data_IF_125251732686
#
_entry.id   IF_125251732686
#
_cell.length_a   1.000
_cell.length_b   1.000
_cell.length_c   1.000
_cell.angle_alpha   90.00
_cell.angle_beta   90.00
_cell.angle_gamma   90.00
#
_symmetry.space_group_name_H-M   'P 1'
#
loop_
_entity.id
_entity.type
_entity.pdbx_description
1 polymer ?
#
# COMPACT_ATOMS: atom_id res chain seq x y z
N UNK A 1 -35.02 -0.51 -5.76
CA UNK A 1 -35.82 0.06 -6.80
C UNK A 1 -35.83 -1.33 -7.68
N UNK A 2 -37.39 -1.26 -7.73
CA UNK A 2 -38.03 -2.56 -8.53
C UNK A 2 -38.06 -2.17 -10.13
N UNK A 3 -37.60 -3.24 -11.56
CA UNK A 3 -37.79 -2.46 -12.91
C UNK A 3 -39.08 -3.48 -13.00
N UNK A 4 -40.27 -2.90 -12.44
CA UNK A 4 -41.52 -3.26 -12.48
C UNK A 4 -42.05 -2.55 -13.80
N UNK A 5 -41.69 -1.41 -14.33
CA UNK A 5 -42.90 -0.86 -15.15
C UNK A 5 -42.37 -0.76 -16.48
N UNK A 6 -41.65 -1.26 -17.22
CA UNK A 6 -41.61 -0.96 -18.54
C UNK A 6 -41.50 -2.17 -19.51
N UNK A 7 -41.84 -3.12 -19.57
CA UNK A 7 -41.78 -4.16 -20.31
C UNK A 7 -42.66 -4.10 -21.37
N UNK A 8 -42.61 -4.54 -22.70
CA UNK A 8 -43.82 -4.24 -23.43
C UNK A 8 -44.17 -5.58 -23.40
N UNK A 9 -45.39 -5.71 -23.72
CA UNK A 9 -46.39 -7.14 -23.78
C UNK A 9 -45.60 -8.23 -24.51
N UNK A 10 -45.49 -7.86 -25.83
CA UNK A 10 -45.10 -9.00 -26.46
C UNK A 10 -43.48 -9.84 -25.59
N UNK A 11 -42.81 -8.98 -24.92
CA UNK A 11 -42.29 -9.97 -23.81
C UNK A 11 -42.19 -10.92 -23.03
N UNK A 12 -43.55 -10.13 -22.34
CA UNK A 12 -44.18 -11.44 -21.27
C UNK A 12 -43.88 -12.55 -20.88
N UNK A 13 -43.56 -13.37 -22.27
CA UNK A 13 -43.42 -14.85 -22.19
C UNK A 13 -42.14 -15.25 -21.34
N UNK A 14 -41.04 -14.33 -21.57
CA UNK A 14 -40.02 -13.89 -21.40
C UNK A 14 -39.47 -13.37 -19.93
N UNK A 15 -40.51 -13.02 -19.46
CA UNK A 15 -41.03 -12.36 -18.03
C UNK A 15 -40.20 -14.09 -16.27
N UNK A 16 -40.54 -15.05 -16.81
CA UNK A 16 -40.36 -16.15 -15.72
C UNK A 16 -38.63 -16.50 -16.63
N UNK A 17 -37.86 -16.22 -17.43
CA UNK A 17 -36.24 -16.49 -17.29
C UNK A 17 -35.65 -15.10 -16.87
N UNK A 18 -36.32 -13.86 -17.32
CA UNK A 18 -35.60 -12.70 -16.13
C UNK A 18 -36.05 -12.67 -14.73
N UNK A 19 -36.46 -13.40 -14.26
CA UNK A 19 -36.70 -13.43 -12.92
C UNK A 19 -35.36 -14.17 -12.25
N UNK A 20 -35.06 -14.99 -13.16
CA UNK A 20 -34.13 -15.84 -12.62
C UNK A 20 -32.32 -15.19 -13.31
N UNK A 21 -32.48 -14.19 -14.38
CA UNK A 21 -30.99 -13.72 -14.07
C UNK A 21 -30.84 -12.64 -13.12
N UNK A 22 -29.18 -13.53 -13.25
CA UNK A 22 -28.54 -12.93 -11.74
C UNK A 22 -27.66 -11.59 -12.47
N UNK A 23 -27.98 -10.30 -12.15
CA UNK A 23 -26.87 -9.29 -12.54
C UNK A 23 -26.02 -8.70 -11.62
N UNK A 24 -24.59 -9.22 -12.48
CA UNK A 24 -23.61 -8.36 -12.16
C UNK A 24 -22.72 -7.64 -12.80
N UNK A 25 -22.37 -6.56 -11.99
CA UNK A 25 -21.62 -5.20 -12.29
C UNK A 25 -19.98 -5.33 -12.21
N UNK A 26 -19.33 -5.91 -13.59
CA UNK A 26 -17.20 -5.69 -13.19
C UNK A 26 -17.03 -4.74 -14.24
N UNK A 27 -16.10 -4.59 -13.90
CA UNK A 27 -14.77 -3.69 -14.62
C UNK A 27 -14.58 -4.37 -14.27
N UNK A 28 -13.78 -4.56 -16.12
CA UNK A 28 -12.83 -5.05 -16.99
C UNK A 28 -11.44 -4.30 -16.82
N UNK A 29 -10.30 -4.72 -15.95
CA UNK A 29 -8.96 -3.96 -15.98
C UNK A 29 -7.24 -4.40 -16.20
N UNK A 30 -7.46 -5.79 -16.37
CA UNK A 30 -6.77 -6.67 -17.34
C UNK A 30 -6.70 -7.47 -18.14
N UNK A 31 -6.19 -8.09 -18.76
CA UNK A 31 -6.54 -9.24 -20.06
C UNK A 31 -5.32 -10.54 -19.89
N UNK A 32 -5.15 -11.51 -19.78
CA UNK A 32 -4.88 -12.57 -20.17
C UNK A 32 -4.39 -12.80 -21.40
N UNK A 33 -2.72 -12.85 -22.19
CA UNK A 33 -2.82 -13.04 -23.24
C UNK A 33 -1.86 -13.92 -23.47
N UNK A 34 -2.82 -15.16 -23.72
CA UNK A 34 -2.12 -16.68 -24.07
C UNK A 34 -1.00 -16.68 -25.43
N UNK A 35 0.07 -16.40 -25.51
CA UNK A 35 1.05 -16.72 -27.03
C UNK A 35 1.60 -17.72 -26.73
N UNK A 36 1.66 -19.00 -27.71
CA UNK A 36 2.32 -20.37 -27.39
C UNK A 36 2.64 -21.10 -26.02
N UNK A 37 3.71 -20.46 -25.75
CA UNK A 37 3.88 -20.74 -24.58
C UNK A 37 4.28 -19.88 -23.31
N UNK A 38 3.68 -18.81 -23.27
CA UNK A 38 4.08 -17.80 -22.33
C UNK A 38 2.38 -16.73 -22.05
N UNK A 39 2.40 -16.40 -20.78
CA UNK A 39 0.66 -16.14 -20.50
C UNK A 39 1.20 -14.43 -19.96
N UNK A 40 0.82 -13.40 -20.26
CA UNK A 40 1.25 -12.73 -20.09
C UNK A 40 0.04 -11.35 -19.13
N UNK A 41 -0.08 -10.75 -18.37
CA UNK A 41 -1.18 -9.92 -18.18
C UNK A 41 -0.77 -8.40 -18.51
N UNK A 42 -1.64 -8.06 -19.21
CA UNK A 42 -2.18 -6.28 -19.93
C UNK A 42 -2.60 -6.04 -19.44
N UNK A 43 -2.93 -4.14 -19.78
CA UNK A 43 -4.28 -3.84 -20.04
C UNK A 43 -4.57 -4.23 -20.79
N UNK A 44 -6.39 -3.93 -20.19
CA UNK A 44 -7.03 -4.21 -20.86
C UNK A 44 -7.34 -3.00 -21.99
N UNK A 45 -7.53 -4.06 -23.26
CA UNK A 45 -7.41 -3.10 -24.55
C UNK A 45 -8.64 -2.58 -25.23
N UNK A 46 -9.95 -2.92 -24.16
CA UNK A 46 -10.98 -2.10 -24.85
C UNK A 46 -12.28 -3.07 -25.77
N UNK A 47 -12.40 -4.83 -25.57
CA UNK A 47 -12.89 -5.74 -26.08
C UNK A 47 -13.72 -6.08 -24.76
N UNK A 48 -15.08 -6.38 -25.89
CA UNK A 48 -16.35 -6.71 -24.53
C UNK A 48 -16.55 -8.13 -24.81
N UNK A 49 -16.20 -8.72 -23.78
CA UNK A 49 -16.99 -10.57 -23.91
C UNK A 49 -17.47 -10.95 -25.07
N UNK A 50 -18.00 -11.40 -25.08
CA UNK A 50 -19.30 -11.98 -26.09
C UNK A 50 -20.39 -12.84 -25.57
N UNK A 51 -21.51 -12.82 -25.97
CA UNK A 51 -22.34 -13.65 -24.74
C UNK A 51 -22.20 -14.86 -24.12
N UNK A 52 -21.39 -15.91 -25.29
CA UNK A 52 -20.91 -16.92 -24.56
C UNK A 52 -19.72 -17.04 -23.66
N UNK A 53 -19.27 -15.89 -23.47
CA UNK A 53 -18.59 -15.99 -22.53
C UNK A 53 -18.57 -15.98 -20.67
N UNK A 54 -18.13 -16.98 -20.31
CA UNK A 54 -18.23 -17.46 -19.31
C UNK A 54 -17.36 -17.00 -18.04
N UNK A 55 -18.00 -16.50 -17.27
CA UNK A 55 -17.59 -16.09 -15.59
C UNK A 55 -17.33 -16.87 -14.68
N UNK A 56 -16.45 -16.94 -14.02
CA UNK A 56 -15.74 -17.71 -13.23
C UNK A 56 -14.95 -17.29 -12.30
N UNK A 57 -14.71 -17.51 -10.51
CA UNK A 57 -14.23 -17.28 -10.07
C UNK A 57 -12.75 -17.78 -10.04
N UNK A 58 -12.01 -16.73 -10.21
CA UNK A 58 -10.24 -16.97 -9.82
C UNK A 58 -9.78 -17.03 -8.30
N UNK A 59 -8.71 -18.16 -8.16
CA UNK A 59 -8.21 -18.45 -6.84
C UNK A 59 -7.50 -16.99 -6.73
N UNK A 60 -7.05 -16.08 -5.67
CA UNK A 60 -6.16 -15.16 -4.99
C UNK A 60 -4.56 -15.75 -5.21
N UNK A 61 -4.59 -16.41 -5.20
CA UNK A 61 -2.92 -17.05 -5.69
C UNK A 61 -2.55 -17.15 -6.93
N UNK A 62 -3.27 -17.62 -7.50
CA UNK A 62 -3.14 -17.17 -9.16
C UNK A 62 -3.02 -16.02 -9.27
N UNK A 63 -4.11 -14.95 -8.96
CA UNK A 63 -3.86 -13.93 -9.57
C UNK A 63 -2.59 -13.51 -8.92
N UNK A 64 -2.09 -13.37 -7.54
CA UNK A 64 -0.66 -12.95 -6.96
C UNK A 64 0.25 -13.75 -7.79
N UNK A 65 0.01 -14.40 -7.96
CA UNK A 65 1.53 -15.15 -9.01
C UNK A 65 1.66 -14.48 -9.95
N UNK A 66 0.02 -14.71 -11.09
CA UNK A 66 0.77 -13.46 -12.30
C UNK A 66 0.65 -12.50 -12.28
N UNK A 67 0.20 -11.56 -11.39
CA UNK A 67 1.20 -10.54 -10.67
C UNK A 67 2.14 -10.13 -10.02
N UNK A 68 3.19 -11.24 -9.90
CA UNK A 68 4.39 -10.99 -9.67
C UNK A 68 4.59 -10.76 -7.93
N UNK A 69 3.12 -11.20 -7.29
CA UNK A 69 3.18 -10.85 -6.16
C UNK A 69 2.92 -12.47 -5.31
N UNK A 70 3.99 -12.47 -4.36
CA UNK A 70 3.91 -14.03 -3.71
C UNK A 70 5.04 -14.29 -3.47
N UNK A 71 5.17 -15.20 -1.85
CA UNK A 71 5.89 -15.25 -0.83
C UNK A 71 7.47 -16.47 -1.95
N UNK A 72 7.04 -17.23 -2.74
CA UNK A 72 7.62 -17.62 -3.80
C UNK A 72 8.92 -16.87 -4.47
N UNK A 73 8.85 -15.57 -4.93
CA UNK A 73 9.44 -14.55 -5.40
C UNK A 73 10.74 -13.55 -4.81
N UNK A 74 10.17 -13.58 -3.30
CA UNK A 74 10.86 -12.76 -2.76
C UNK A 74 12.05 -13.62 -1.67
N UNK A 75 13.69 -12.97 -1.55
CA UNK A 75 14.49 -13.02 -0.91
C UNK A 75 14.03 -12.38 0.58
N UNK A 76 13.65 -10.96 0.38
CA UNK A 76 13.51 -10.20 1.66
C UNK A 76 11.63 -10.11 2.08
N UNK A 77 11.06 -10.85 2.30
CA UNK A 77 9.32 -10.84 2.23
C UNK A 77 9.28 -9.89 3.29
N UNK A 78 8.46 -8.96 2.81
CA UNK A 78 7.14 -8.24 3.98
C UNK A 78 6.07 -8.68 3.60
N UNK A 79 5.15 -8.95 4.72
CA UNK A 79 3.68 -9.13 4.84
C UNK A 79 3.13 -7.91 5.04
N UNK A 80 2.49 -7.20 4.13
CA UNK A 80 1.72 -6.00 4.15
C UNK A 80 -0.30 -6.13 4.78
N UNK A 81 -0.24 -7.35 4.68
CA UNK A 81 -1.65 -7.31 4.75
C UNK A 81 -2.33 -8.77 4.25
N UNK A 82 -3.58 -8.60 3.99
CA UNK A 82 -4.34 -10.11 3.51
C UNK A 82 -5.46 -9.67 3.16
N UNK A 83 -5.92 -10.50 2.18
CA UNK A 83 -6.94 -10.76 1.31
C UNK A 83 -8.35 -10.59 1.77
N UNK A 84 -8.97 -9.36 1.46
CA UNK A 84 -10.50 -9.31 1.79
C UNK A 84 -11.28 -10.32 2.23
N UNK A 85 -11.36 -11.55 1.04
CA UNK A 85 -12.10 -12.65 0.71
C UNK A 85 -11.35 -13.79 1.56
N UNK A 86 -10.10 -13.91 0.81
CA UNK A 86 -9.90 -15.72 1.50
C UNK A 86 -8.85 -15.71 2.29
N UNK A 87 -8.35 -14.10 3.00
CA UNK A 87 -7.64 -14.11 4.08
C UNK A 87 -6.23 -14.51 3.73
N UNK A 88 -5.40 -14.57 2.69
CA UNK A 88 -4.30 -14.93 1.92
C UNK A 88 -3.12 -14.15 1.91
N UNK A 89 -1.82 -13.90 2.59
CA UNK A 89 -1.44 -13.39 2.86
C UNK A 89 -0.42 -12.01 1.28
N UNK A 90 -0.87 -11.04 1.59
CA UNK A 90 -0.55 -10.53 0.61
C UNK A 90 0.84 -9.60 0.96
N UNK A 91 1.83 -10.34 0.16
CA UNK A 91 3.60 -10.02 0.22
C UNK A 91 4.44 -9.67 -0.48
N UNK A 92 4.77 -8.56 -0.26
CA UNK A 92 5.76 -7.94 -1.72
C UNK A 92 8.03 -7.77 -0.81
N UNK A 93 8.37 -7.87 -1.95
CA UNK A 93 9.87 -7.84 -1.93
C UNK A 93 10.35 -6.63 -1.29
N UNK A 94 11.17 -6.72 -0.27
CA UNK A 94 11.83 -5.47 0.37
C UNK A 94 12.38 -4.54 -1.18
N UNK A 95 12.77 -5.38 -2.08
CA UNK A 95 13.86 -5.24 -3.12
C UNK A 95 12.75 -3.96 -3.60
N UNK A 96 11.63 -4.33 -3.59
CA UNK A 96 10.14 -3.10 -4.43
C UNK A 96 10.42 -1.70 -4.03
N UNK A 97 10.66 -1.45 -2.53
CA UNK A 97 10.49 -0.76 -2.10
C UNK A 97 12.00 0.00 -2.31
N UNK A 98 12.98 -0.09 -2.94
CA UNK A 98 14.42 0.67 -3.42
C UNK A 98 13.94 1.71 -4.63
N UNK A 99 14.64 3.05 -3.77
CA UNK A 99 13.75 4.17 -4.85
C UNK A 99 12.78 4.88 -4.20
N UNK A 100 12.29 5.93 -4.55
CA UNK A 100 10.61 6.42 -3.58
C UNK A 100 9.63 5.63 -4.08
N UNK A 101 9.04 5.58 -2.72
CA UNK A 101 7.92 5.33 -2.70
C UNK A 101 6.89 6.45 -2.23
N UNK A 102 5.60 6.22 -2.39
CA UNK A 102 5.18 7.49 -2.05
C UNK A 102 3.56 6.58 -1.65
N UNK A 103 2.80 6.55 -0.17
CA UNK A 103 1.68 6.14 0.17
C UNK A 103 0.73 7.47 0.04
N UNK A 104 -0.28 7.05 -0.88
CA UNK A 104 -1.48 8.09 -1.03
C UNK A 104 -2.68 7.24 -0.42
N UNK A 105 -3.65 8.50 0.02
CA UNK A 105 -4.67 7.95 0.38
C UNK A 105 -5.55 9.04 1.53
N UNK A 106 -6.83 8.63 1.40
CA UNK A 106 -8.14 10.06 2.38
C UNK A 106 -7.58 9.45 3.69
N UNK A 107 -7.94 10.69 5.14
CA UNK A 107 -7.89 10.08 6.14
C UNK A 107 -8.61 8.88 6.65
N UNK A 108 -8.22 8.25 7.54
CA UNK A 108 -8.33 7.07 8.09
C UNK A 108 -8.70 5.77 6.60
N UNK A 109 -7.72 5.62 5.91
CA UNK A 109 -7.56 4.62 4.89
C UNK A 109 -6.42 3.61 5.20
N UNK A 110 -6.02 4.09 6.09
CA UNK A 110 -4.62 2.94 6.86
C UNK A 110 -2.99 3.08 6.47
N UNK A 111 -3.53 4.49 5.87
CA UNK A 111 -1.67 4.84 5.45
C UNK A 111 -0.41 4.75 6.48
N UNK A 112 -1.20 5.45 7.84
CA UNK A 112 -0.06 5.08 8.72
C UNK A 112 0.48 3.54 9.40
N UNK A 113 -0.80 2.60 8.85
CA UNK A 113 -0.74 1.60 9.51
C UNK A 113 -0.03 0.67 8.55
N UNK A 114 0.26 0.74 7.08
CA UNK A 114 0.98 0.62 6.11
C UNK A 114 1.98 0.55 6.04
N UNK A 115 2.60 2.24 6.13
CA UNK A 115 3.68 2.83 6.24
C UNK A 115 5.06 1.91 7.51
N UNK A 116 3.78 1.67 8.89
CA UNK A 116 4.67 0.96 10.19
C UNK A 116 4.53 -0.60 9.60
N UNK A 117 4.10 -1.04 8.73
CA UNK A 117 3.83 -2.66 8.68
C UNK A 117 5.37 -2.58 7.43
N UNK A 118 4.97 -1.76 6.70
CA UNK A 118 6.33 -1.31 5.80
C UNK A 118 7.80 -1.44 6.74
N UNK A 119 8.25 -0.71 7.22
CA UNK A 119 9.04 -0.48 8.38
C UNK A 119 9.73 -1.45 9.05
N UNK A 120 8.21 -2.02 9.86
CA UNK A 120 8.90 -3.18 10.78
C UNK A 120 9.24 -4.39 9.78
N UNK A 121 8.17 -4.71 8.87
CA UNK A 121 9.08 -5.78 7.45
C UNK A 121 10.64 -5.51 7.18
N UNK A 122 11.01 -4.38 6.79
CA UNK A 122 12.30 -3.80 6.48
C UNK A 122 13.50 -3.97 7.82
N UNK A 123 12.55 -3.55 9.24
CA UNK A 123 13.23 -3.76 10.41
C UNK A 123 13.73 -5.59 10.56
N UNK A 124 12.89 -6.24 10.06
CA UNK A 124 12.61 -7.87 10.11
C UNK A 124 14.04 -8.09 9.12
N UNK A 125 14.21 -7.74 8.02
CA UNK A 125 14.67 -7.90 7.06
C UNK A 125 16.29 -7.41 7.31
N UNK A 126 16.46 -6.82 7.85
CA UNK A 126 17.59 -6.11 8.79
C UNK A 126 18.09 -4.47 7.95
N UNK A 127 17.16 -4.25 7.80
CA UNK A 127 17.66 -2.85 7.17
C UNK A 127 17.28 -1.83 8.19
N UNK A 128 18.44 -1.27 7.62
CA UNK A 128 18.32 0.62 8.46
C UNK A 128 17.51 1.51 7.87
N UNK A 129 16.89 2.05 9.06
CA UNK A 129 16.07 3.28 8.43
C UNK A 129 16.09 4.68 9.73
N UNK A 130 15.82 6.15 8.71
CA UNK A 130 15.48 7.20 9.79
C UNK A 130 14.07 7.43 9.43
N UNK A 131 13.63 7.87 10.61
CA UNK A 131 11.88 8.37 10.54
C UNK A 131 12.10 9.61 10.80
N UNK A 132 11.32 10.43 10.08
CA UNK A 132 10.69 11.71 10.70
C UNK A 132 9.79 12.25 11.00
N UNK A 133 9.39 11.89 12.64
CA UNK A 133 7.60 11.02 12.96
C UNK A 133 7.60 12.57 13.70
N UNK A 134 6.19 13.55 12.75
CA UNK A 134 5.77 14.74 13.36
C UNK A 134 4.96 14.28 14.28
N UNK A 135 4.04 13.61 14.60
CA UNK A 135 3.03 13.42 14.82
C UNK A 135 2.92 11.97 16.19
N UNK A 136 4.64 11.79 16.02
CA UNK A 136 4.87 10.69 17.31
C UNK A 136 3.75 9.36 17.26
N UNK A 137 3.58 8.68 16.15
CA UNK A 137 2.93 7.56 15.77
C UNK A 137 3.42 6.62 15.79
N UNK A 138 5.50 6.66 15.36
CA UNK A 138 6.23 5.61 15.55
C UNK A 138 7.06 4.64 16.81
N UNK A 139 6.82 5.73 18.02
CA UNK A 139 7.44 5.52 19.17
C UNK A 139 6.88 4.53 19.67
N UNK A 140 5.76 4.62 20.02
CA UNK A 140 4.74 3.37 20.51
C UNK A 140 4.30 1.89 19.91
N UNK A 141 5.62 1.85 18.84
CA UNK A 141 5.21 0.44 18.27
C UNK A 141 6.65 0.07 19.11
N UNK A 142 7.52 0.38 20.07
CA UNK A 142 8.43 -0.35 20.70
C UNK A 142 7.63 -1.10 22.12
N UNK A 143 5.88 -0.88 22.28
CA UNK A 143 5.65 -1.68 23.04
C UNK A 143 4.15 -2.64 22.59
N UNK A 144 4.30 -3.28 23.19
CA UNK A 144 2.86 -3.99 22.96
C UNK A 144 1.47 -3.30 23.57
N UNK A 145 0.81 -3.63 22.94
CA UNK A 145 -0.74 -3.21 23.63
C UNK A 145 -1.20 -3.56 25.52
N UNK A 146 -0.24 -4.20 25.94
CA UNK A 146 -0.25 -4.73 27.00
C UNK A 146 0.96 -3.61 27.81
N UNK A 147 1.36 -2.55 27.25
CA UNK A 147 2.76 -1.86 27.72
C UNK A 147 3.68 -2.97 27.86
N UNK A 148 3.92 -4.37 27.49
CA UNK A 148 5.37 -5.02 27.69
C UNK A 148 6.12 -4.91 26.49
N UNK A 149 7.38 -4.90 26.70
CA UNK A 149 8.13 -4.61 25.34
C UNK A 149 8.01 -5.40 23.96
N UNK A 150 7.78 -4.62 22.96
CA UNK A 150 7.67 -5.92 21.51
C UNK A 150 9.25 -5.84 21.14
N UNK A 151 9.03 -6.78 20.28
CA UNK A 151 10.45 -7.48 19.40
C UNK A 151 11.32 -6.21 19.21
N UNK A 152 10.43 -5.16 18.95
CA UNK A 152 11.26 -3.72 18.25
C UNK A 152 11.84 -3.10 19.01
N UNK A 153 11.32 -3.02 20.18
CA UNK A 153 12.24 -2.38 21.52
C UNK A 153 12.96 -1.99 21.39
N UNK A 154 14.22 -2.37 21.39
CA UNK A 154 15.57 -2.49 21.62
C UNK A 154 16.03 -1.91 19.22
N UNK A 155 15.40 -2.51 18.86
CA UNK A 155 15.78 -1.74 17.49
C UNK A 155 15.28 -0.39 16.97
N UNK A 156 14.01 0.00 17.74
CA UNK A 156 13.37 1.88 17.12
C UNK A 156 14.19 2.41 18.02
N UNK A 157 14.84 3.54 18.26
CA UNK A 157 15.74 4.55 19.29
C UNK A 157 14.99 5.69 18.92
N UNK A 158 13.79 5.87 19.80
CA UNK A 158 13.19 7.44 19.70
C UNK A 158 14.27 8.35 19.73
N UNK A 159 14.67 9.78 18.95
CA UNK A 159 15.61 10.30 18.96
C UNK A 159 15.34 11.76 18.99
N UNK A 160 14.93 12.54 20.40
CA UNK A 160 13.79 13.32 20.81
C UNK A 160 14.65 14.77 21.07
N UNK A 161 14.84 15.62 20.06
CA UNK A 161 15.94 17.11 19.75
C UNK A 161 15.87 17.62 20.95
N UNK A 162 16.62 17.84 21.61
CA UNK A 162 17.02 18.53 22.71
C UNK A 162 16.83 17.98 23.92
N UNK A 163 16.47 16.44 24.49
CA UNK A 163 16.29 15.45 25.16
C UNK A 163 17.54 14.92 24.94
N UNK A 164 17.56 13.66 23.85
CA UNK A 164 18.60 12.50 23.44
C UNK A 164 19.25 13.06 21.95
N UNK A 165 18.76 13.63 21.05
CA UNK A 165 19.39 14.21 20.34
C UNK A 165 19.97 15.27 20.28
N UNK A 166 21.43 15.68 20.15
CA UNK A 166 22.27 16.96 20.62
C UNK A 166 23.26 16.84 19.28
N UNK A 167 23.57 17.57 18.89
CA UNK A 167 24.64 18.34 18.02
C UNK A 167 25.75 19.20 18.57
N UNK A 168 26.63 18.55 18.44
CA UNK A 168 27.97 20.15 18.55
C UNK A 168 28.18 20.58 17.79
N UNK A 169 28.53 22.54 18.17
CA UNK A 169 28.30 23.17 16.64
C UNK A 169 29.72 22.99 15.70
N UNK A 170 30.63 22.54 16.08
CA UNK A 170 31.62 21.87 15.34
C UNK A 170 31.32 20.80 14.44
N UNK A 171 30.34 19.70 14.63
CA UNK A 171 29.41 18.70 13.99
C UNK A 171 28.68 19.66 13.13
N UNK A 172 27.67 20.39 13.34
CA UNK A 172 26.83 21.36 12.45
C UNK A 172 27.31 22.12 11.61
N UNK A 173 28.87 22.27 11.45
CA UNK A 173 29.07 23.76 11.03
C UNK A 173 28.33 25.17 11.03
N UNK A 174 29.26 26.34 11.18
CA UNK A 174 28.95 27.72 10.98
C UNK A 174 28.01 28.02 9.95
N UNK A 175 28.03 27.44 8.74
CA UNK A 175 27.17 27.67 7.78
C UNK A 175 25.40 27.37 8.33
N UNK A 176 25.31 25.54 8.28
CA UNK A 176 24.47 25.41 9.17
C UNK A 176 23.58 26.39 10.16
N UNK A 177 23.97 26.29 11.09
CA UNK A 177 24.14 27.57 12.64
C UNK A 177 23.51 28.62 11.97
N UNK A 178 23.95 29.21 11.53
CA UNK A 178 23.53 30.76 10.84
C UNK A 178 22.08 30.85 9.97
N UNK A 179 22.52 29.85 9.39
CA UNK A 179 21.12 29.06 8.80
C UNK A 179 19.75 28.92 9.45
N UNK A 180 19.92 28.51 10.30
CA UNK A 180 18.91 27.63 12.03
C UNK A 180 18.78 28.77 12.22
N UNK A 181 19.47 29.87 12.82
CA UNK A 181 19.15 31.57 13.24
C UNK A 181 18.87 31.94 13.04
N UNK A 182 18.85 32.55 11.77
CA UNK A 182 18.56 33.73 10.43
C UNK A 182 16.86 33.04 10.34
N UNK A 183 16.89 31.72 10.09
CA UNK A 183 15.24 30.89 10.19
C UNK A 183 14.57 31.49 11.54
N UNK A 184 14.83 30.80 12.56
CA UNK A 184 14.37 31.04 14.19
C UNK A 184 13.72 32.92 14.17
N UNK A 185 14.52 33.48 13.89
CA UNK A 185 14.60 35.05 13.76
C UNK A 185 13.75 35.68 13.21
N UNK A 186 13.75 35.13 11.78
CA UNK A 186 12.75 35.54 10.87
C UNK A 186 13.34 36.53 9.87
N UNK A 187 14.60 36.51 10.40
CA UNK A 187 15.54 37.25 8.87
C UNK A 187 15.74 37.04 8.00
N UNK A 188 15.71 37.54 6.91
CA UNK A 188 15.24 37.89 5.70
C UNK A 188 17.05 37.15 5.26
N UNK A 189 17.07 36.35 4.49
CA UNK A 189 18.23 35.75 3.53
C UNK A 189 19.25 36.78 3.09
N UNK A 190 18.67 38.05 2.96
CA UNK A 190 19.39 38.89 2.10
C UNK A 190 20.75 39.85 2.99
N UNK A 191 21.19 39.00 3.70
CA UNK A 191 22.26 39.27 4.75
C UNK A 191 23.49 38.36 4.32
N UNK A 192 23.58 37.67 3.44
CA UNK A 192 25.04 37.28 3.46
C UNK A 192 25.98 38.30 2.58
N UNK A 193 26.96 39.07 3.21
CA UNK A 193 28.16 39.76 2.65
C UNK A 193 29.14 38.38 2.67
#
# INVERSE_FOLDING_TARGET
MSIEEDVPPEYEKYRLDVKNMKFSRAKIRKELKINDDNEEIVDWTGWIPDRSAKVEPVDDDWILTKMGIGKQFYKHPILIGQTAYTAKNLIISAHNLQGISIIVGKKGTGKSHLAKALLLGLIDNGAMGLVFDINDEYSAMRLNPDRSRSKYFDKLIPLDPGVNLRFTLPYVGMDVFFDVIQTAMGVARSLRL
#
